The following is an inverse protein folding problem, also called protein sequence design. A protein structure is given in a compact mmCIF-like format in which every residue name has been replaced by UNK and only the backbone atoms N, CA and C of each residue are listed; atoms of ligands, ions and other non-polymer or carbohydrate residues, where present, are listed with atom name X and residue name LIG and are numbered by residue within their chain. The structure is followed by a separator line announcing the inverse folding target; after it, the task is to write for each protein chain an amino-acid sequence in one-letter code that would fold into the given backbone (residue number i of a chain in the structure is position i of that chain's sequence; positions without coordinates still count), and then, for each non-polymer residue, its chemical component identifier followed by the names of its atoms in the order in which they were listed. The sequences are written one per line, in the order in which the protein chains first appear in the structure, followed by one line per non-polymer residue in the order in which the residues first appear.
data_IF_478421368117
#
_entry.id   IF_478421368117
#
_cell.length_a   1.000
_cell.length_b   1.000
_cell.length_c   1.000
_cell.angle_alpha   90.00
_cell.angle_beta   90.00
_cell.angle_gamma   90.00
#
_symmetry.space_group_name_H-M   'P 1'
#
loop_
_entity.id
_entity.type
_entity.pdbx_description
1 polymer ?
#
# COMPACT_ATOMS: atom_id res chain seq x y z
N UNK A 1 -14.59 69.73 47.43
CA UNK A 1 -14.40 69.62 46.07
C UNK A 1 -13.90 69.26 45.31
N UNK A 2 -13.88 68.25 44.14
CA UNK A 2 -12.94 66.86 43.52
C UNK A 2 -13.52 66.41 44.29
N UNK A 3 -13.71 64.87 43.85
CA UNK A 3 -13.90 64.73 42.36
C UNK A 3 -14.04 62.77 42.61
N UNK A 4 -14.89 61.65 42.26
CA UNK A 4 -15.31 61.09 42.32
C UNK A 4 -14.74 60.11 40.95
N UNK A 5 -13.65 59.21 41.47
CA UNK A 5 -13.09 58.24 39.81
C UNK A 5 -13.72 56.66 40.16
N UNK A 6 -14.78 56.54 39.55
CA UNK A 6 -15.50 55.14 39.75
C UNK A 6 -14.40 54.58 38.57
N UNK A 7 -13.49 53.49 39.00
CA UNK A 7 -13.14 52.45 37.69
C UNK A 7 -13.93 51.33 37.23
N UNK A 8 -14.67 51.73 36.07
CA UNK A 8 -15.32 50.67 35.57
C UNK A 8 -14.21 49.68 35.04
N UNK A 9 -13.89 48.52 35.80
CA UNK A 9 -13.10 47.52 35.13
C UNK A 9 -14.07 46.51 34.16
N UNK A 10 -14.88 46.65 32.76
CA UNK A 10 -14.59 46.46 31.48
C UNK A 10 -13.93 45.12 31.31
N UNK A 11 -14.37 44.00 32.11
CA UNK A 11 -13.79 42.78 31.32
C UNK A 11 -15.04 42.39 30.18
N UNK A 12 -14.19 42.76 29.36
CA UNK A 12 -14.62 42.82 27.62
C UNK A 12 -14.45 40.67 27.95
N UNK A 13 -15.07 40.00 28.12
CA UNK A 13 -15.22 38.58 27.91
C UNK A 13 -15.09 38.73 26.15
N UNK A 14 -14.47 39.03 25.04
CA UNK A 14 -14.11 38.11 24.01
C UNK A 14 -14.19 36.84 23.74
N UNK A 15 -15.50 36.45 24.42
CA UNK A 15 -15.41 34.74 23.53
C UNK A 15 -15.30 34.53 22.05
N UNK A 16 -13.97 35.14 21.97
CA UNK A 16 -14.07 34.59 20.32
C UNK A 16 -14.45 33.45 20.18
N UNK A 17 -15.20 32.94 19.66
CA UNK A 17 -15.31 31.13 19.63
C UNK A 17 -14.80 31.89 18.30
N UNK A 18 -13.18 31.21 18.09
CA UNK A 18 -12.90 31.18 17.15
C UNK A 18 -12.44 29.41 16.94
N UNK A 19 -13.53 28.60 16.73
CA UNK A 19 -12.79 27.40 15.78
C UNK A 19 -11.87 28.20 15.10
N UNK A 20 -10.33 27.29 14.16
CA UNK A 20 -10.12 27.75 13.49
C UNK A 20 -10.69 26.98 12.55
N UNK A 21 -10.18 27.57 11.03
CA UNK A 21 -10.91 27.13 9.96
C UNK A 21 -10.51 25.81 9.65
N UNK A 22 -11.42 24.95 8.90
CA UNK A 22 -11.36 23.32 8.01
C UNK A 22 -10.07 22.91 8.38
N UNK A 23 -10.20 21.64 7.93
CA UNK A 23 -8.77 20.82 8.22
C UNK A 23 -7.96 21.14 6.59
N UNK A 24 -7.04 21.31 6.87
CA UNK A 24 -5.93 20.97 5.86
C UNK A 24 -6.06 19.82 4.86
N UNK A 25 -6.38 19.79 4.08
CA UNK A 25 -6.73 18.95 2.82
C UNK A 25 -5.96 19.14 1.33
N UNK A 26 -5.23 18.27 1.16
CA UNK A 26 -4.40 18.20 -0.06
C UNK A 26 -3.79 16.56 -0.40
N UNK A 27 -4.79 16.66 -1.81
CA UNK A 27 -4.71 15.06 -2.48
C UNK A 27 -4.05 15.41 -3.88
N UNK A 28 -3.05 16.00 -4.29
CA UNK A 28 -2.04 16.41 -4.96
C UNK A 28 -1.06 15.53 -5.11
N UNK A 29 -0.64 14.36 -3.98
CA UNK A 29 0.03 13.84 -4.10
C UNK A 29 1.46 14.31 -4.21
N UNK A 30 1.83 15.66 -4.08
CA UNK A 30 3.53 15.83 -4.40
C UNK A 30 4.29 15.75 -3.23
N UNK A 31 3.63 15.90 -2.48
CA UNK A 31 4.49 15.75 -0.81
C UNK A 31 4.88 14.59 -0.56
N UNK A 32 6.11 14.17 -0.24
CA UNK A 32 6.44 12.75 0.04
C UNK A 32 6.38 12.54 1.76
N UNK A 33 6.24 11.01 2.18
CA UNK A 33 5.77 10.47 3.44
C UNK A 33 6.97 11.51 4.16
N UNK A 34 7.86 11.84 4.17
CA UNK A 34 8.65 12.37 4.83
C UNK A 34 8.61 13.90 4.87
N UNK A 35 8.04 14.61 3.95
CA UNK A 35 7.52 16.05 4.08
C UNK A 35 6.85 15.81 5.02
N UNK A 36 5.34 15.01 4.99
CA UNK A 36 4.10 15.08 5.51
C UNK A 36 3.88 14.82 7.03
N UNK A 37 5.19 13.90 7.35
CA UNK A 37 5.57 13.32 8.94
C UNK A 37 6.35 14.63 9.09
N UNK A 38 7.14 15.08 8.94
CA UNK A 38 7.83 16.20 9.30
C UNK A 38 6.70 17.89 9.64
N UNK A 39 5.71 17.50 8.74
CA UNK A 39 4.89 18.84 8.65
C UNK A 39 4.19 18.80 10.12
N UNK A 40 3.74 17.54 10.36
CA UNK A 40 2.93 17.18 11.45
C UNK A 40 3.42 17.12 12.62
N UNK A 41 4.60 16.85 12.81
CA UNK A 41 5.46 17.10 14.08
C UNK A 41 5.68 18.34 14.82
N UNK A 42 5.85 19.24 13.08
CA UNK A 42 6.01 20.65 13.31
C UNK A 42 4.77 21.23 13.61
N UNK A 43 3.68 20.90 13.29
CA UNK A 43 2.33 22.07 13.68
C UNK A 43 1.29 20.97 14.35
N UNK A 44 1.83 19.62 15.11
CA UNK A 44 1.37 19.40 16.01
C UNK A 44 0.05 18.58 15.84
N UNK A 45 0.11 18.26 14.18
CA UNK A 45 -1.56 17.84 13.61
C UNK A 45 -1.83 15.92 13.74
N UNK A 46 -3.12 15.80 13.85
CA UNK A 46 -3.57 14.55 13.07
C UNK A 46 -3.20 14.48 11.86
N UNK A 47 -2.80 13.12 11.22
CA UNK A 47 -2.85 12.96 9.81
C UNK A 47 -3.56 11.88 9.75
N UNK A 48 -4.44 12.06 8.32
CA UNK A 48 -5.44 11.30 7.78
C UNK A 48 -3.99 10.82 6.43
N UNK A 49 -3.77 9.65 6.32
CA UNK A 49 -2.75 9.51 5.57
C UNK A 49 -3.63 8.55 4.22
N UNK A 50 -4.07 8.85 2.91
CA UNK A 50 -4.61 7.75 2.02
C UNK A 50 -3.88 7.71 0.94
N UNK A 51 -3.52 6.76 0.66
CA UNK A 51 -2.67 5.63 0.18
C UNK A 51 -3.94 5.59 -1.54
N UNK A 52 -3.40 6.15 -2.40
CA UNK A 52 -3.93 5.86 -3.97
C UNK A 52 -3.25 5.55 -4.87
N UNK A 53 -4.30 4.79 -6.33
CA UNK A 53 -3.04 4.61 -7.04
C UNK A 53 -3.95 4.99 -8.54
N UNK A 54 -2.88 5.52 -9.48
CA UNK A 54 -3.29 6.08 -10.80
C UNK A 54 -4.34 5.22 -11.59
N UNK A 55 -5.73 5.79 -11.69
CA UNK A 55 -6.70 5.30 -12.70
C UNK A 55 -7.41 4.35 -11.14
N UNK A 56 -7.36 4.74 -10.16
CA UNK A 56 -8.28 4.17 -9.34
C UNK A 56 -10.00 5.58 -8.91
N UNK A 57 -10.51 4.93 -10.06
CA UNK A 57 -12.07 5.72 -9.81
C UNK A 57 -12.36 6.01 -8.70
N UNK A 58 -12.47 4.76 -7.77
CA UNK A 58 -13.02 5.20 -6.36
C UNK A 58 -11.99 5.80 -5.43
N UNK A 59 -10.80 5.85 -5.87
CA UNK A 59 -9.74 6.65 -5.04
C UNK A 59 -10.22 8.30 -5.57
N UNK A 60 -10.59 8.87 -6.31
CA UNK A 60 -11.26 10.29 -7.09
C UNK A 60 -12.27 10.50 -6.35
N UNK A 61 -13.46 9.45 -6.44
CA UNK A 61 -14.66 9.65 -5.90
C UNK A 61 -14.45 10.35 -3.90
N UNK A 62 -13.91 8.99 -3.45
CA UNK A 62 -13.41 9.29 -2.35
C UNK A 62 -12.88 10.42 -1.98
N UNK A 63 -11.67 11.21 -2.46
CA UNK A 63 -11.26 12.35 -2.37
C UNK A 63 -12.26 13.22 -2.37
N UNK A 64 -12.78 13.32 -3.80
CA UNK A 64 -13.56 14.41 -4.28
C UNK A 64 -14.93 14.73 -2.35
N UNK A 65 -15.57 13.46 -2.36
CA UNK A 65 -16.40 13.41 -1.25
C UNK A 65 -15.55 13.85 -0.20
N UNK A 66 -14.50 13.40 0.30
CA UNK A 66 -13.78 14.06 1.31
C UNK A 66 -13.60 15.63 1.47
N UNK A 67 -13.07 16.41 0.38
CA UNK A 67 -13.02 17.70 -0.01
C UNK A 67 -14.77 18.43 0.65
N UNK A 68 -15.77 17.22 0.08
CA UNK A 68 -17.01 18.05 -0.10
C UNK A 68 -17.08 18.13 1.75
N UNK A 69 -16.64 16.96 2.39
CA UNK A 69 -17.19 17.07 3.84
C UNK A 69 -16.31 18.24 4.61
N UNK A 70 -15.82 18.66 4.14
CA UNK A 70 -14.55 19.80 5.17
C UNK A 70 -15.27 21.07 5.14
N UNK A 71 -16.27 21.31 4.53
CA UNK A 71 -17.40 22.55 4.32
C UNK A 71 -18.43 21.87 5.48
N UNK A 72 -18.55 20.83 5.67
CA UNK A 72 -19.59 19.88 7.25
C UNK A 72 -19.58 20.79 8.31
N UNK A 73 -20.43 21.02 8.86
CA UNK A 73 -20.02 21.51 10.59
C UNK A 73 -20.62 20.32 11.13
N UNK A 74 -21.21 19.15 11.11
CA UNK A 74 -20.80 17.95 11.55
C UNK A 74 -19.76 16.83 10.80
N UNK A 75 -18.93 17.55 9.60
CA UNK A 75 -17.88 16.35 9.88
C UNK A 75 -16.57 17.25 11.64
N UNK A 76 -16.15 15.60 11.46
CA UNK A 76 -15.34 15.66 12.40
C UNK A 76 -13.74 16.47 12.21
N UNK A 77 -13.96 17.56 11.25
CA UNK A 77 -12.72 18.07 10.40
C UNK A 77 -12.60 19.46 11.11
N UNK A 78 -11.35 19.29 11.88
CA UNK A 78 -10.52 20.32 12.81
C UNK A 78 -9.34 20.87 11.78
N UNK A 79 -9.47 21.88 12.17
CA UNK A 79 -7.84 22.66 11.84
C UNK A 79 -6.76 21.98 12.16
N UNK A 80 -6.81 21.00 13.28
CA UNK A 80 -5.76 20.39 13.90
C UNK A 80 -5.92 19.03 13.16
N UNK A 81 -6.48 18.92 11.84
CA UNK A 81 -6.44 17.49 10.81
C UNK A 81 -5.68 18.42 9.45
N UNK A 82 -4.88 17.28 9.61
CA UNK A 82 -3.91 17.08 7.85
C UNK A 82 -4.71 15.96 7.10
N UNK A 83 -4.79 16.00 6.06
CA UNK A 83 -5.20 14.81 4.79
C UNK A 83 -4.97 15.09 3.53
N UNK A 84 -4.00 13.80 3.27
CA UNK A 84 -2.99 13.86 2.48
C UNK A 84 -3.35 12.37 1.68
N UNK A 85 -2.91 12.73 0.66
CA UNK A 85 -2.98 11.46 -0.64
C UNK A 85 -1.68 11.28 -0.81
N UNK A 86 -0.86 9.94 -1.07
CA UNK A 86 -0.03 9.58 -1.42
C UNK A 86 -0.11 8.39 -2.78
N UNK A 87 0.47 8.28 -3.78
CA UNK A 87 0.14 7.26 -4.75
C UNK A 87 1.11 6.41 -4.49
N UNK A 88 0.64 5.42 -4.52
CA UNK A 88 1.49 3.87 -4.67
C UNK A 88 1.80 3.68 -5.91
N UNK A 89 3.53 4.00 -6.23
CA UNK A 89 4.30 3.53 -7.47
C UNK A 89 5.22 2.74 -6.42
N UNK A 90 5.87 2.28 -7.39
CA UNK A 90 7.29 1.04 -6.94
C UNK A 90 8.51 1.42 -6.29
N UNK A 91 8.57 3.02 -6.36
CA UNK A 91 9.45 3.28 -5.33
C UNK A 91 8.68 4.14 -3.87
N UNK A 92 7.69 3.86 -3.75
CA UNK A 92 6.53 4.23 -2.44
C UNK A 92 5.63 3.40 -2.14
N UNK A 93 6.12 1.55 -2.43
CA UNK A 93 4.61 1.28 -1.70
C UNK A 93 4.95 0.39 -0.55
N UNK A 94 5.41 1.54 0.74
CA UNK A 94 5.77 0.95 1.98
C UNK A 94 4.90 0.48 3.10
N UNK A 95 3.34 1.18 2.56
CA UNK A 95 2.15 1.25 3.90
C UNK A 95 1.56 -0.30 2.82
N UNK A 96 1.50 -0.41 1.50
CA UNK A 96 1.38 -1.56 0.77
C UNK A 96 1.90 -2.76 2.07
N UNK A 97 3.17 -2.57 2.16
CA UNK A 97 4.19 -3.01 2.12
C UNK A 97 3.66 -4.01 3.91
N UNK A 98 3.81 -2.50 4.57
CA UNK A 98 3.66 -3.07 5.79
C UNK A 98 2.38 -3.52 6.23
N UNK A 99 1.07 -3.54 5.51
CA UNK A 99 0.24 -4.18 6.08
C UNK A 99 -0.43 -5.07 4.64
N UNK A 100 0.64 -5.68 4.29
CA UNK A 100 0.31 -6.51 3.42
C UNK A 100 -0.97 -6.78 2.31
N UNK A 101 -1.31 -5.29 2.05
CA UNK A 101 -2.26 -5.11 1.10
C UNK A 101 -2.21 -4.39 -0.24
N UNK A 102 -2.93 -4.85 -0.91
CA UNK A 102 -2.66 -4.10 -2.86
C UNK A 102 -3.83 -3.90 -3.07
N UNK A 103 -5.33 -3.76 -1.88
CA UNK A 103 -6.20 -2.81 -2.52
C UNK A 103 -6.21 -1.25 -2.29
N UNK A 104 -7.22 -0.20 -3.23
CA UNK A 104 -6.99 0.84 -2.97
C UNK A 104 -8.35 1.43 -3.04
N UNK A 105 -8.99 2.46 -2.23
CA UNK A 105 -7.94 3.34 -1.03
C UNK A 105 -7.86 3.01 0.02
N UNK A 106 -6.21 2.83 0.73
CA UNK A 106 -6.07 2.64 2.12
C UNK A 106 -6.03 3.54 3.19
N UNK A 107 -6.50 4.18 3.79
CA UNK A 107 -6.28 4.89 5.01
C UNK A 107 -6.07 4.84 6.35
N UNK A 108 -4.26 5.36 6.38
CA UNK A 108 -3.91 5.54 8.27
C UNK A 108 -4.15 6.84 8.39
N UNK A 109 -4.55 6.59 10.23
CA UNK A 109 -4.83 7.88 11.09
C UNK A 109 -3.64 7.53 11.71
N UNK A 110 -2.86 8.64 12.00
CA UNK A 110 -1.81 9.26 12.75
C UNK A 110 -2.85 10.19 14.09
N UNK A 111 -1.75 10.36 15.33
CA UNK A 111 -2.67 11.26 15.98
C UNK A 111 -1.13 12.26 16.16
N UNK A 112 -1.80 13.06 17.18
CA UNK A 112 -0.33 14.48 16.97
C UNK A 112 0.91 14.21 17.31
N UNK A 113 1.35 12.56 17.95
CA UNK A 113 2.82 12.00 18.23
C UNK A 113 3.68 10.70 17.00
N UNK A 114 2.25 10.85 16.12
CA UNK A 114 2.77 10.52 14.85
C UNK A 114 1.95 8.56 15.65
N UNK A 115 1.87 8.43 16.02
CA UNK A 115 1.16 7.15 16.26
C UNK A 115 -0.03 6.88 15.50
N UNK A 116 -0.33 5.86 15.11
CA UNK A 116 -1.09 4.84 14.33
C UNK A 116 -2.18 4.49 15.33
N UNK A 117 -3.17 5.44 14.44
CA UNK A 117 -4.98 5.15 15.78
C UNK A 117 -6.32 4.56 14.79
N UNK A 118 -6.00 4.59 13.75
CA UNK A 118 -6.97 4.08 12.77
C UNK A 118 -6.33 3.55 11.37
N UNK A 119 -6.95 2.43 11.37
CA UNK A 119 -6.67 1.51 9.40
C UNK A 119 -8.06 1.27 8.90
N UNK A 120 -7.91 1.61 8.05
CA UNK A 120 -9.17 1.20 6.86
C UNK A 120 -9.50 0.89 5.64
N UNK A 121 -9.98 -0.17 4.86
CA UNK A 121 -10.04 0.23 3.52
C UNK A 121 -11.36 0.38 3.07
N UNK A 122 -10.98 1.14 1.87
CA UNK A 122 -12.54 1.14 0.80
C UNK A 122 -12.34 2.96 0.94
N UNK A 123 -13.12 3.19 0.44
CA UNK A 123 -13.54 4.67 0.02
C UNK A 123 -15.13 5.34 1.32
N UNK A 124 -15.02 5.31 2.07
CA UNK A 124 -15.96 5.72 3.28
C UNK A 124 -16.00 6.95 3.73
N UNK A 125 -16.56 8.11 3.20
CA UNK A 125 -15.98 8.90 4.42
C UNK A 125 -16.94 9.29 5.43
N UNK A 126 -18.38 8.63 5.87
CA UNK A 126 -18.98 8.66 6.69
C UNK A 126 -18.59 7.67 8.28
N UNK A 127 -17.50 6.73 7.55
CA UNK A 127 -16.67 5.60 8.65
C UNK A 127 -15.78 6.56 9.11
N UNK A 128 -14.74 7.28 7.95
CA UNK A 128 -13.46 8.25 8.51
C UNK A 128 -14.02 9.19 9.51
N UNK A 129 -15.46 9.90 9.24
CA UNK A 129 -15.60 11.24 9.81
C UNK A 129 -16.12 10.39 11.41
N UNK A 130 -16.58 9.31 11.73
CA UNK A 130 -17.23 8.11 13.05
C UNK A 130 -15.88 7.77 13.15
N UNK A 131 -14.87 7.56 12.81
CA UNK A 131 -13.47 7.38 13.38
C UNK A 131 -12.32 8.27 14.02
N UNK A 132 -12.35 9.32 13.45
CA UNK A 132 -12.30 10.72 13.89
C UNK A 132 -12.24 10.95 14.98
N UNK A 133 -13.73 10.84 15.37
CA UNK A 133 -14.65 11.00 16.17
C UNK A 133 -14.02 10.08 17.48
N UNK A 134 -14.15 8.79 17.05
CA UNK A 134 -12.85 7.87 18.37
C UNK A 134 -11.98 8.11 18.76
N UNK A 135 -10.91 8.65 17.91
CA UNK A 135 -9.64 8.71 17.94
C UNK A 135 -9.56 9.94 18.53
N UNK A 136 -10.41 11.17 18.25
CA UNK A 136 -9.87 12.26 18.99
C UNK A 136 -10.16 12.20 20.78
N UNK A 137 -11.60 10.90 20.92
CA UNK A 137 -11.90 10.65 22.23
C UNK A 137 -10.28 9.48 23.15
N UNK A 138 -9.67 9.83 22.15
CA UNK A 138 -8.35 8.72 22.93
C UNK A 138 -8.50 7.21 22.18
N UNK A 139 -9.35 7.02 21.52
CA UNK A 139 -9.43 5.28 21.21
C UNK A 139 -8.82 5.18 20.12
N UNK A 140 -8.83 3.98 19.41
CA UNK A 140 -8.32 3.45 18.49
C UNK A 140 -9.40 3.06 17.23
N UNK A 141 -9.32 2.31 15.92
CA UNK A 141 -10.10 2.42 14.56
C UNK A 141 -9.64 1.46 14.42
N UNK A 142 -10.28 0.23 13.66
CA UNK A 142 -9.45 -0.66 12.76
C UNK A 142 -10.87 -1.18 12.41
N UNK A 143 -10.92 -1.10 11.30
CA UNK A 143 -12.18 -1.65 10.54
C UNK A 143 -11.28 -2.10 8.90
N UNK A 144 -11.55 -3.32 9.01
CA UNK A 144 -11.34 -4.43 8.11
C UNK A 144 -12.07 -5.36 8.26
N UNK A 145 -13.60 -6.24 7.39
CA UNK A 145 -13.80 -7.12 7.46
C UNK A 145 -13.40 -8.51 6.73
N UNK A 146 -11.98 -7.92 5.88
CA UNK A 146 -11.35 -9.08 4.99
C UNK A 146 -10.04 -9.55 6.48
N UNK A 147 -9.47 -10.69 6.31
CA UNK A 147 -8.21 -11.35 7.19
C UNK A 147 -7.02 -10.49 7.25
N UNK A 148 -7.11 -10.04 8.44
CA UNK A 148 -5.63 -9.28 8.49
C UNK A 148 -4.66 -9.59 8.03
N UNK A 149 -3.69 -8.78 7.53
CA UNK A 149 -2.64 -8.76 6.83
C UNK A 149 -2.61 -10.00 5.13
N UNK A 150 -3.80 -10.02 5.06
CA UNK A 150 -4.28 -10.96 3.94
C UNK A 150 -3.58 -12.39 4.20
N UNK A 151 -3.28 -13.18 5.72
CA UNK A 151 -3.12 -13.80 5.99
C UNK A 151 -4.05 -14.90 6.82
N UNK A 152 -4.05 -16.43 6.37
CA UNK A 152 -4.78 -17.06 6.97
C UNK A 152 -4.24 -17.22 8.45
N UNK A 153 -4.54 -16.61 9.42
CA UNK A 153 -3.98 -17.20 10.88
C UNK A 153 -5.55 -17.78 11.27
N UNK A 154 -5.10 -18.74 12.03
CA UNK A 154 -5.27 -19.57 13.14
C UNK A 154 -6.28 -18.38 14.50
N UNK A 155 -4.87 -17.61 14.47
CA UNK A 155 -5.07 -16.49 15.86
C UNK A 155 -6.02 -15.72 15.44
N UNK A 156 -6.67 -15.32 16.07
CA UNK A 156 -7.73 -14.18 16.30
C UNK A 156 -7.57 -12.50 16.70
N UNK A 157 -7.24 -11.55 16.13
CA UNK A 157 -6.55 -10.45 16.77
C UNK A 157 -7.07 -9.37 16.78
N UNK A 158 -7.38 -9.08 18.00
CA UNK A 158 -8.28 -7.73 18.66
C UNK A 158 -7.67 -6.48 17.35
N UNK A 159 -8.74 -5.50 17.70
CA UNK A 159 -8.06 -4.39 17.18
C UNK A 159 -6.70 -3.29 17.74
N UNK A 160 -6.78 -4.08 18.72
CA UNK A 160 -5.49 -3.16 19.50
C UNK A 160 -4.12 -3.73 19.12
N UNK A 161 -4.21 -4.94 19.26
CA UNK A 161 -2.96 -5.54 18.53
C UNK A 161 -3.04 -5.32 17.42
N UNK A 162 -3.97 -5.36 16.28
CA UNK A 162 -3.30 -5.10 14.91
C UNK A 162 -3.02 -3.46 14.90
N UNK A 163 -3.50 -2.62 15.02
CA UNK A 163 -3.09 -1.33 15.24
C UNK A 163 -1.98 -0.88 15.91
N UNK A 164 -1.85 -1.58 17.14
CA UNK A 164 -0.24 -1.84 17.73
C UNK A 164 0.52 -2.18 16.85
N UNK A 165 0.15 -3.61 16.00
CA UNK A 165 1.24 -4.26 15.31
C UNK A 165 1.55 -3.52 13.60
N UNK A 166 0.94 -2.87 13.33
CA UNK A 166 0.71 -1.35 12.70
C UNK A 166 1.71 -0.23 12.76
N UNK A 167 1.45 -0.02 13.87
CA UNK A 167 1.98 1.15 14.66
C UNK A 167 3.96 0.86 14.91
N UNK A 168 4.03 -0.31 15.87
CA UNK A 168 5.48 -0.85 15.75
C UNK A 168 6.36 -1.06 14.43
N UNK A 169 5.69 -1.37 13.63
CA UNK A 169 6.32 -1.54 12.16
C UNK A 169 6.50 -0.41 11.58
N UNK A 170 5.39 0.70 11.86
CA UNK A 170 5.96 1.84 10.82
C UNK A 170 6.81 2.80 11.49
N UNK A 171 6.60 2.41 13.08
CA UNK A 171 8.27 3.62 13.89
C UNK A 171 9.23 3.11 13.46
N UNK A 172 9.36 1.80 13.50
CA UNK A 172 10.80 0.59 12.90
C UNK A 172 11.02 1.10 11.37
N UNK A 173 10.04 1.04 10.51
CA UNK A 173 10.23 1.33 8.83
C UNK A 173 11.00 2.38 8.75
N UNK A 174 10.18 4.45 9.22
CA UNK A 174 10.76 4.87 9.34
C UNK A 174 12.34 5.56 9.88
N UNK A 175 12.71 4.83 11.33
CA UNK A 175 13.85 5.20 12.03
C UNK A 175 14.64 3.81 11.18
N UNK A 176 14.32 2.67 10.16
CA UNK A 176 15.51 2.33 9.47
C UNK A 176 15.60 3.29 7.84
N UNK A 177 14.66 3.74 7.81
CA UNK A 177 14.74 4.21 6.23
C UNK A 177 15.58 5.72 6.70
N UNK A 178 15.77 6.41 7.71
CA UNK A 178 16.29 7.54 7.86
C UNK A 178 17.76 6.87 7.92
N UNK A 179 17.93 5.97 8.25
CA UNK A 179 19.11 5.27 8.50
C UNK A 179 19.88 5.07 9.66
N UNK A 180 18.69 5.16 10.87
CA UNK A 180 18.52 5.40 12.24
C UNK A 180 18.66 4.01 12.88
N UNK A 181 19.67 3.19 13.26
CA UNK A 181 19.42 2.05 14.41
C UNK A 181 18.43 1.91 15.00
N UNK A 182 17.51 0.89 15.49
CA UNK A 182 16.35 0.84 16.24
C UNK A 182 16.92 0.93 17.61
N UNK A 183 15.97 1.60 18.34
CA UNK A 183 16.10 1.77 19.88
C UNK A 183 15.71 0.42 20.40
N UNK A 184 15.94 0.20 21.51
CA UNK A 184 15.62 -1.33 22.45
C UNK A 184 14.01 -1.34 22.48
N UNK A 185 13.30 -0.10 22.57
CA UNK A 185 11.83 -0.42 22.56
C UNK A 185 11.45 -0.38 20.63
N UNK A 186 12.01 -0.02 20.21
CA UNK A 186 11.55 -0.73 18.35
C UNK A 186 11.83 -1.67 18.20
N UNK A 187 13.13 -2.26 18.50
CA UNK A 187 13.48 -3.86 17.94
C UNK A 187 12.34 -4.47 19.31
N UNK A 188 12.75 -4.42 20.13
CA UNK A 188 11.61 -5.35 21.02
C UNK A 188 9.53 -5.44 20.23
N UNK A 189 9.50 -4.10 19.71
CA UNK A 189 8.34 -4.06 18.83
C UNK A 189 8.67 -4.87 17.71
N UNK A 190 9.45 -4.60 17.04
CA UNK A 190 9.19 -5.74 15.45
C UNK A 190 9.22 -7.10 15.91
N UNK A 191 10.75 -7.67 17.17
CA UNK A 191 10.24 -8.86 17.61
C UNK A 191 9.12 -9.77 18.11
N UNK A 192 8.08 -8.48 18.61
CA UNK A 192 6.98 -8.90 19.10
C UNK A 192 5.78 -9.18 18.14
N UNK A 193 5.92 -7.94 16.33
CA UNK A 193 5.48 -8.27 15.77
C UNK A 193 5.53 -9.43 14.90
N UNK A 194 7.25 -9.89 14.82
CA UNK A 194 7.06 -11.54 14.38
C UNK A 194 6.64 -12.43 15.16
N UNK A 195 6.78 -12.47 16.22
CA UNK A 195 6.22 -13.44 16.88
C UNK A 195 4.61 -13.18 17.18
N UNK A 196 3.79 -12.58 16.81
CA UNK A 196 2.23 -12.30 16.59
C UNK A 196 1.87 -12.94 15.67
N UNK A 197 2.17 -12.39 14.51
CA UNK A 197 1.83 -12.55 13.04
C UNK A 197 2.69 -12.40 11.98
N UNK A 198 4.04 -13.68 12.04
CA UNK A 198 5.43 -13.29 11.00
C UNK A 198 4.73 -13.40 9.26
N UNK A 199 5.27 -12.14 8.82
CA UNK A 199 5.00 -12.47 7.35
C UNK A 199 6.30 -11.63 7.12
N UNK A 200 6.30 -11.66 5.48
CA UNK A 200 7.83 -11.33 5.00
C UNK A 200 8.74 -9.88 5.43
N UNK A 201 7.80 -8.60 5.61
CA UNK A 201 8.11 -7.39 5.89
C UNK A 201 8.57 -7.22 7.21
N UNK A 202 7.68 -7.75 8.29
CA UNK A 202 8.25 -7.75 9.65
C UNK A 202 9.63 -8.54 9.97
N UNK A 203 9.45 -9.77 8.79
CA UNK A 203 10.83 -10.15 9.00
C UNK A 203 12.23 -10.07 8.28
N UNK A 204 11.73 -8.70 7.30
CA UNK A 204 12.75 -7.86 6.29
C UNK A 204 13.24 -6.86 7.77
N UNK A 205 12.44 -6.29 8.05
CA UNK A 205 12.71 -5.18 9.45
C UNK A 205 13.72 -5.42 10.23
N UNK A 206 13.33 -6.45 10.82
CA UNK A 206 14.33 -7.89 11.76
C UNK A 206 15.58 -8.32 10.77
N UNK A 207 15.60 -8.11 9.79
CA UNK A 207 16.76 -8.09 9.19
C UNK A 207 17.23 -7.25 8.84
N UNK A 208 16.86 -6.18 8.69
CA UNK A 208 17.59 -4.58 8.44
C UNK A 208 18.01 -4.41 10.34
N UNK A 209 16.96 -4.56 11.07
CA UNK A 209 17.65 -4.24 12.27
C UNK A 209 19.04 -4.98 12.39
N UNK A 210 19.35 -6.66 12.36
CA UNK A 210 20.24 -7.41 12.39
C UNK A 210 21.44 -6.92 11.84
N UNK A 211 20.93 -6.18 10.76
CA UNK A 211 22.59 -5.62 9.86
C UNK A 211 22.95 -4.27 10.92
N UNK A 212 21.94 -3.69 10.99
CA UNK A 212 21.85 -2.24 11.68
C UNK A 212 23.13 -2.48 13.13
N UNK A 213 22.25 -3.22 13.22
CA UNK A 213 23.19 -3.84 15.18
C UNK A 213 24.47 -4.86 14.72
N UNK A 214 25.01 -5.10 13.77
CA UNK A 214 26.34 -5.49 13.17
C UNK A 214 26.23 -6.55 13.36
N UNK A 215 25.06 -7.32 13.60
CA UNK A 215 24.83 -9.12 13.91
C UNK A 215 24.73 -9.75 12.51
N UNK A 216 25.68 -9.74 11.93
CA UNK A 216 25.67 -9.63 10.16
C UNK A 216 25.57 -11.75 10.25
N UNK A 217 25.87 -12.40 11.04
CA UNK A 217 25.76 -13.82 10.80
C UNK A 217 23.88 -13.85 11.14
N UNK A 218 22.77 -13.42 12.55
CA UNK A 218 21.77 -13.49 12.15
C UNK A 218 20.35 -12.90 11.20
N UNK A 219 21.30 -11.87 10.49
CA UNK A 219 20.97 -11.13 9.66
C UNK A 219 20.94 -11.92 8.04
N UNK A 220 22.19 -12.74 7.72
CA UNK A 220 21.83 -13.52 7.05
C UNK A 220 20.94 -14.56 7.23
N UNK A 221 21.20 -15.25 8.38
CA UNK A 221 19.87 -16.40 8.34
C UNK A 221 18.30 -15.76 8.53
N UNK A 222 18.21 -14.93 8.89
CA UNK A 222 16.95 -14.17 8.64
C UNK A 222 16.47 -13.82 7.27
N UNK A 223 17.32 -13.40 6.61
CA UNK A 223 16.93 -13.29 5.67
C UNK A 223 16.98 -14.62 4.52
N UNK A 224 17.59 -15.94 4.55
CA UNK A 224 17.65 -16.45 3.74
C UNK A 224 15.91 -17.33 4.48
N UNK A 225 15.71 -17.31 5.43
CA UNK A 225 14.35 -18.38 5.99
C UNK A 225 13.16 -17.04 5.45
N UNK A 226 13.28 -15.88 5.29
CA UNK A 226 12.39 -14.83 4.94
C UNK A 226 12.15 -15.02 3.29
N UNK A 227 13.10 -15.34 2.74
CA UNK A 227 13.21 -16.02 0.88
C UNK A 227 12.94 -17.08 0.70
N UNK A 228 12.98 -18.14 1.87
CA UNK A 228 11.88 -19.13 1.39
C UNK A 228 10.70 -19.30 1.87
N UNK A 229 10.27 -18.57 2.51
CA UNK A 229 8.81 -19.00 3.80
C UNK A 229 7.48 -17.92 3.30
N UNK A 230 8.27 -16.79 2.24
CA UNK A 230 6.84 -16.00 1.75
C UNK A 230 7.33 -15.71 0.23
N UNK A 231 6.55 -16.46 -0.87
CA UNK A 231 6.60 -16.39 -1.60
C UNK A 231 5.04 -16.80 -2.52
N UNK A 232 3.72 -15.83 -1.50
CA UNK A 232 2.44 -15.81 -2.11
C UNK A 232 2.65 -14.76 -3.51
N UNK A 233 1.50 -14.94 -4.42
CA UNK A 233 1.57 -13.72 -5.57
C UNK A 233 1.64 -12.35 -4.79
N UNK A 234 0.42 -12.40 -3.83
CA UNK A 234 0.55 -10.89 -3.43
C UNK A 234 2.01 -10.78 -2.81
N UNK A 235 2.70 -11.27 -2.34
CA UNK A 235 4.38 -11.28 -1.87
C UNK A 235 5.01 -10.61 -3.07
N UNK A 236 4.78 -11.31 -3.98
CA UNK A 236 5.43 -11.37 -5.54
C UNK A 236 4.88 -9.72 -6.04
N UNK A 237 3.97 -9.33 -5.23
CA UNK A 237 3.69 -7.69 -6.03
C UNK A 237 4.16 -6.82 -5.36
N UNK A 238 3.94 -7.02 -4.10
CA UNK A 238 4.69 -6.13 -2.79
C UNK A 238 6.30 -6.33 -2.64
N UNK A 239 6.65 -7.34 -2.62
CA UNK A 239 8.15 -7.40 -2.07
C UNK A 239 9.37 -7.72 -3.06
N UNK A 240 8.91 -7.20 -4.33
CA UNK A 240 10.69 -8.00 -5.21
C UNK A 240 11.57 -7.05 -5.05
N UNK A 241 11.61 -5.67 -4.78
CA UNK A 241 12.66 -4.76 -3.90
C UNK A 241 13.35 -5.17 -3.29
N UNK A 242 12.53 -5.93 -1.90
CA UNK A 242 13.09 -6.28 -0.67
C UNK A 242 13.65 -7.29 -0.97
N UNK A 243 13.11 -8.73 -1.73
CA UNK A 243 13.95 -9.89 -1.61
C UNK A 243 15.02 -9.64 -2.29
N UNK A 244 15.31 -8.76 -3.63
CA UNK A 244 16.51 -8.38 -4.40
C UNK A 244 17.78 -7.68 -3.04
N UNK A 245 17.22 -6.92 -2.02
CA UNK A 245 17.85 -7.01 -0.77
C UNK A 245 18.72 -7.92 -0.28
N UNK A 246 17.36 -8.68 0.19
CA UNK A 246 17.66 -10.30 0.94
C UNK A 246 18.41 -10.91 0.75
N UNK A 247 18.14 -11.09 -1.52
CA UNK A 247 19.29 -11.89 -1.85
C UNK A 247 20.76 -11.73 -1.75
N UNK A 248 20.95 -10.57 -2.20
CA UNK A 248 22.32 -9.88 -2.33
C UNK A 248 22.96 -9.84 -0.62
N UNK A 249 22.17 -9.78 0.29
CA UNK A 249 22.51 -10.23 1.55
C UNK A 249 23.08 -11.76 2.45
N UNK A 250 22.47 -12.94 1.32
CA UNK A 250 22.69 -13.84 1.61
C UNK A 250 23.57 -14.68 0.51
N UNK A 251 23.85 -13.58 -0.31
CA UNK A 251 25.02 -13.91 -1.41
C UNK A 251 25.37 -12.76 -2.20
N UNK A 252 26.71 -12.12 -1.84
CA UNK A 252 27.22 -11.33 -2.39
C UNK A 252 27.71 -10.99 -3.82
N UNK A 253 27.99 -12.61 -4.49
CA UNK A 253 27.95 -12.44 -5.58
C UNK A 253 26.55 -12.98 -6.37
N UNK A 254 25.42 -12.77 -5.86
CA UNK A 254 24.23 -12.80 -6.56
C UNK A 254 24.21 -11.56 -7.52
N UNK A 255 24.15 -12.13 -8.77
CA UNK A 255 23.80 -11.09 -9.53
C UNK A 255 22.62 -10.82 -10.55
N UNK A 256 21.41 -10.17 -10.29
CA UNK A 256 19.69 -9.98 -10.56
C UNK A 256 20.04 -10.26 -12.29
N UNK A 257 21.12 -10.12 -12.95
CA UNK A 257 20.52 -10.45 -14.53
C UNK A 257 21.45 -11.57 -14.87
N UNK A 258 21.48 -12.72 -14.08
CA UNK A 258 21.80 -14.13 -13.59
C UNK A 258 20.95 -14.84 -13.51
N UNK A 259 19.28 -13.95 -13.50
CA UNK A 259 18.52 -14.92 -13.06
C UNK A 259 17.73 -14.93 -14.08
N UNK A 260 16.35 -15.92 -13.86
CA UNK A 260 15.24 -15.60 -15.29
C UNK A 260 15.07 -14.60 -15.24
N UNK A 261 14.83 -13.77 -16.76
CA UNK A 261 14.37 -12.47 -16.96
C UNK A 261 12.97 -13.04 -17.68
N UNK A 262 11.93 -12.28 -17.67
CA UNK A 262 10.56 -12.37 -18.25
C UNK A 262 10.57 -10.72 -18.97
N UNK A 263 10.34 -11.08 -20.19
CA UNK A 263 10.18 -9.17 -21.33
C UNK A 263 8.85 -10.13 -22.06
N UNK A 264 7.90 -8.72 -22.18
CA UNK A 264 7.06 -9.29 -23.70
C UNK A 264 7.29 -7.99 -24.28
N UNK A 265 7.30 -8.02 -25.59
CA UNK A 265 7.13 -6.63 -26.44
C UNK A 265 5.83 -5.65 -26.56
N UNK A 266 4.96 -6.00 -25.48
CA UNK A 266 4.08 -5.29 -25.38
C UNK A 266 3.02 -5.53 -24.34
N UNK A 267 2.84 -4.38 -23.48
CA UNK A 267 1.76 -4.96 -22.09
C UNK A 267 0.20 -4.11 -22.51
N UNK A 268 0.55 -3.62 -23.26
CA UNK A 268 -0.77 -2.68 -23.83
C UNK A 268 -1.27 -3.27 -25.00
N UNK A 269 -3.31 -4.31 -25.24
CA UNK A 269 -3.34 -4.99 -26.07
C UNK A 269 -4.97 -3.70 -26.30
N UNK A 270 -5.14 -3.49 -27.41
CA UNK A 270 -6.66 -3.06 -27.48
C UNK A 270 -7.10 -3.60 -28.62
N UNK A 271 -8.28 -4.35 -28.62
CA UNK A 271 -9.16 -5.05 -29.42
C UNK A 271 -10.03 -4.15 -30.54
N UNK A 272 -10.54 -2.82 -30.08
CA UNK A 272 -11.03 -1.71 -30.75
C UNK A 272 -12.58 -2.10 -30.22
N UNK A 273 -13.36 -1.65 -31.41
CA UNK A 273 -14.84 -2.01 -31.19
C UNK A 273 -14.97 -3.44 -31.35
N UNK A 274 -15.73 -4.11 -30.65
CA UNK A 274 -15.73 -5.76 -30.62
C UNK A 274 -17.37 -5.85 -30.65
N UNK A 275 -18.08 -7.25 -30.77
CA UNK A 275 -19.37 -7.04 -30.62
C UNK A 275 -19.64 -7.99 -29.91
N UNK A 276 -20.77 -7.52 -28.84
CA UNK A 276 -20.67 -8.89 -27.84
C UNK A 276 -20.76 -10.15 -28.72
N UNK A 277 -20.51 -11.14 -27.18
CA UNK A 277 -20.71 -12.66 -27.40
C UNK A 277 -19.37 -13.40 -28.33
N UNK A 278 -18.58 -12.27 -29.36
CA UNK A 278 -17.77 -12.94 -30.30
C UNK A 278 -16.15 -13.57 -29.09
N UNK A 279 -15.81 -14.67 -30.15
CA UNK A 279 -14.21 -14.66 -28.57
C UNK A 279 -13.32 -14.45 -29.82
N UNK A 280 -12.54 -13.23 -29.07
CA UNK A 280 -11.04 -12.83 -29.91
C UNK A 280 -10.36 -13.82 -29.14
N UNK A 281 -8.87 -13.96 -29.61
CA UNK A 281 -8.00 -14.43 -29.42
C UNK A 281 -6.60 -13.29 -29.41
N UNK A 282 -5.74 -13.16 -28.58
CA UNK A 282 -4.52 -12.89 -28.89
C UNK A 282 -3.39 -13.70 -28.49
N UNK A 283 -2.36 -13.89 -28.46
CA UNK A 283 -0.88 -14.47 -28.62
C UNK A 283 -0.20 -13.51 -28.42
N UNK A 284 0.53 -13.53 -27.09
CA UNK A 284 1.34 -12.80 -26.64
C UNK A 284 2.48 -13.69 -26.55
N UNK A 285 3.65 -13.27 -27.15
CA UNK A 285 5.28 -14.03 -26.69
C UNK A 285 5.70 -13.13 -25.43
N UNK A 286 5.90 -14.48 -24.84
CA UNK A 286 6.75 -14.18 -23.48
C UNK A 286 8.52 -14.47 -23.75
N UNK A 287 9.39 -14.14 -23.34
CA UNK A 287 10.98 -13.88 -23.65
C UNK A 287 11.90 -14.13 -22.10
N UNK A 288 12.00 -15.13 -21.91
CA UNK A 288 13.20 -15.25 -21.33
C UNK A 288 14.33 -14.70 -21.91
N UNK A 289 15.16 -13.11 -21.44
CA UNK A 289 15.79 -12.51 -21.54
C UNK A 289 17.09 -12.71 -20.29
N UNK A 290 17.03 -13.89 -19.97
CA UNK A 290 18.05 -13.99 -18.29
C UNK A 290 18.64 -15.46 -18.82
N UNK A 291 19.41 -15.69 -17.56
CA UNK A 291 20.46 -16.70 -17.84
C UNK A 291 20.06 -17.93 -17.05
N UNK A 292 18.62 -17.99 -16.52
CA UNK A 292 18.21 -19.97 -15.75
C UNK A 292 16.85 -19.73 -16.45
N UNK A 293 16.66 -20.97 -16.72
CA UNK A 293 15.04 -21.29 -17.32
C UNK A 293 13.92 -20.44 -16.22
N UNK A 294 13.19 -19.97 -16.98
CA UNK A 294 12.07 -18.67 -16.97
C UNK A 294 10.44 -20.09 -16.33
N UNK A 295 9.88 -20.34 -15.73
CA UNK A 295 8.91 -20.79 -15.19
C UNK A 295 7.82 -20.07 -15.09
N UNK A 296 6.75 -20.04 -15.32
CA UNK A 296 5.49 -19.19 -15.44
C UNK A 296 4.54 -19.61 -14.56
N UNK A 297 4.96 -19.33 -13.44
CA UNK A 297 4.31 -20.34 -12.09
C UNK A 297 2.33 -20.37 -12.09
N UNK A 298 1.42 -18.94 -12.41
CA UNK A 298 0.63 -18.35 -12.53
C UNK A 298 0.20 -17.34 -13.23
N UNK A 299 -0.83 -17.42 -14.16
CA UNK A 299 -1.42 -16.35 -14.68
C UNK A 299 -2.59 -15.88 -14.19
N UNK A 300 -2.55 -14.98 -13.62
CA UNK A 300 -4.34 -14.08 -12.91
C UNK A 300 -4.66 -13.56 -13.96
N UNK A 301 -6.20 -13.35 -14.07
CA UNK A 301 -6.83 -12.37 -14.72
C UNK A 301 -7.77 -11.74 -14.10
N UNK A 302 -8.08 -10.33 -14.21
CA UNK A 302 -9.08 -9.33 -13.27
C UNK A 302 -10.45 -9.92 -14.00
N UNK A 303 -10.67 -10.43 -14.77
CA UNK A 303 -12.55 -10.90 -15.27
C UNK A 303 -12.25 -12.71 -15.46
N UNK A 304 -13.12 -12.94 -15.00
CA UNK A 304 -13.52 -15.00 -15.68
C UNK A 304 -14.22 -15.25 -16.76
N UNK A 305 -14.48 -13.66 -17.87
CA UNK A 305 -14.21 -13.83 -18.83
C UNK A 305 -13.15 -13.64 -19.96
N UNK A 306 -12.02 -13.85 -19.09
CA UNK A 306 -10.62 -14.15 -19.91
C UNK A 306 -10.30 -15.82 -19.74
N UNK A 307 -10.47 -16.37 -20.81
CA UNK A 307 -9.49 -17.88 -20.90
C UNK A 307 -7.95 -17.40 -21.48
N UNK A 308 -7.01 -18.34 -19.69
CA UNK A 308 -5.60 -18.10 -20.60
C UNK A 308 -5.31 -19.45 -20.89
N UNK A 309 -4.17 -19.65 -21.67
CA UNK A 309 -3.50 -20.80 -21.81
C UNK A 309 -2.03 -20.65 -21.65
N UNK A 310 -1.20 -20.97 -21.16
CA UNK A 310 0.46 -20.89 -20.90
C UNK A 310 1.36 -21.87 -21.12
N UNK A 311 2.70 -21.81 -21.22
CA UNK A 311 3.38 -22.61 -21.32
C UNK A 311 3.95 -23.08 -20.18
N UNK A 312 3.54 -24.38 -19.37
CA UNK A 312 4.05 -25.15 -18.46
C UNK A 312 4.74 -25.95 -18.14
N UNK A 313 5.97 -25.84 -19.51
CA UNK A 313 7.23 -26.04 -19.45
C UNK A 313 8.33 -25.04 -19.34
N UNK A 314 9.61 -24.90 -18.66
CA UNK A 314 10.52 -23.83 -18.19
C UNK A 314 10.68 -23.31 -19.78
N UNK A 315 10.65 -21.88 -20.01
CA UNK A 315 11.26 -21.47 -20.79
C UNK A 315 12.86 -21.06 -20.81
N UNK A 316 13.59 -21.40 -21.54
CA UNK A 316 15.28 -21.99 -21.54
C UNK A 316 15.72 -20.26 -22.09
N UNK A 317 17.00 -20.24 -21.50
CA UNK A 317 17.44 -18.78 -21.64
C UNK A 317 17.73 -17.97 -23.17
N UNK A 318 16.83 -17.06 -23.47
CA UNK A 318 17.02 -16.36 -24.95
C UNK A 318 15.69 -17.06 -25.95
N UNK A 319 14.90 -17.84 -25.11
CA UNK A 319 13.84 -18.35 -25.93
C UNK A 319 12.38 -17.65 -25.71
N UNK A 320 11.64 -17.90 -26.54
CA UNK A 320 10.43 -17.04 -26.51
C UNK A 320 9.10 -18.13 -26.10
N UNK A 321 8.18 -18.32 -25.08
CA UNK A 321 6.88 -19.03 -25.24
C UNK A 321 6.22 -17.85 -25.34
N UNK A 322 4.54 -18.18 -25.27
CA UNK A 322 3.35 -18.30 -25.67
C UNK A 322 1.98 -17.99 -24.40
N UNK A 323 2.05 -17.02 -24.47
CA UNK A 323 0.56 -16.99 -23.40
C UNK A 323 -0.90 -16.37 -24.37
N UNK A 324 -1.73 -17.35 -24.58
CA UNK A 324 -2.98 -17.36 -25.29
C UNK A 324 -3.85 -16.78 -24.56
N UNK A 325 -4.36 -15.83 -24.93
CA UNK A 325 -5.47 -15.13 -24.20
C UNK A 325 -7.09 -15.20 -25.05
N UNK A 326 -7.67 -15.85 -24.97
CA UNK A 326 -9.02 -16.16 -25.23
C UNK A 326 -10.20 -15.01 -24.48
N UNK A 327 -11.46 -13.79 -24.92
CA UNK A 327 -11.80 -12.89 -24.38
C UNK A 327 -13.25 -12.96 -24.98
N UNK A 328 -14.15 -13.44 -24.10
CA UNK A 328 -15.52 -13.17 -24.91
C UNK A 328 -16.43 -12.37 -23.80
N UNK A 329 -16.90 -11.33 -24.73
CA UNK A 329 -17.15 -10.01 -24.14
C UNK A 329 -19.05 -10.39 -24.03
N UNK A 330 -19.29 -9.88 -22.91
CA UNK A 330 -20.35 -10.00 -22.28
C UNK A 330 -20.96 -9.23 -21.88
N UNK A 331 -20.68 -8.00 -21.79
CA UNK A 331 -21.69 -6.55 -21.70
C UNK A 331 -21.23 -5.57 -22.73
N UNK A 332 -21.99 -4.90 -23.10
CA UNK A 332 -21.85 -3.20 -23.93
C UNK A 332 -20.79 -2.17 -22.87
N UNK A 333 -19.99 -1.81 -23.59
CA UNK A 333 -19.12 -0.86 -23.16
C UNK A 333 -17.86 -0.48 -23.01
N UNK A 334 -16.80 0.06 -22.58
CA UNK A 334 -15.53 0.28 -22.46
C UNK A 334 -15.42 -0.69 -21.65
N UNK A 335 -14.44 -1.13 -21.94
CA UNK A 335 -13.60 -2.59 -20.42
C UNK A 335 -11.92 -2.25 -20.94
N UNK A 336 -11.68 -2.53 -19.32
CA UNK A 336 -10.32 -2.65 -19.39
C UNK A 336 -9.85 -3.56 -18.06
N UNK A 337 -9.10 -4.58 -18.51
CA UNK A 337 -9.06 -5.32 -17.81
C UNK A 337 -7.61 -5.97 -18.13
N UNK A 338 -6.96 -6.56 -16.63
CA UNK A 338 -5.85 -6.58 -16.34
C UNK A 338 -5.34 -8.45 -16.28
N UNK A 339 -3.93 -8.56 -16.87
CA UNK A 339 -3.19 -10.02 -16.60
C UNK A 339 -2.12 -9.81 -15.69
N UNK A 340 -2.01 -10.71 -14.47
CA UNK A 340 -0.84 -10.69 -14.12
C UNK A 340 -0.04 -12.54 -14.66
N UNK A 341 1.09 -12.06 -15.31
CA UNK A 341 2.02 -13.56 -15.05
C UNK A 341 2.90 -13.55 -13.74
N UNK A 342 2.55 -14.49 -13.27
CA UNK A 342 3.31 -14.69 -12.16
C UNK A 342 4.84 -15.41 -12.29
N UNK A 343 5.80 -15.27 -12.68
CA UNK A 343 6.70 -16.17 -12.84
C UNK A 343 8.25 -16.43 -11.84
N UNK A 344 8.95 -16.93 -12.65
CA UNK A 344 10.38 -17.56 -11.57
C UNK A 344 11.31 -16.26 -11.56
N UNK A 345 11.10 -15.43 -12.32
CA UNK A 345 11.27 -14.02 -12.13
C UNK A 345 11.81 -13.39 -11.33
N UNK A 346 12.70 -12.56 -10.91
CA UNK A 346 12.51 -12.03 -9.43
C UNK A 346 12.28 -10.19 -9.54
N UNK A 347 11.97 -9.94 -10.95
CA UNK A 347 10.76 -8.88 -10.94
C UNK A 347 9.62 -9.06 -10.37
N UNK A 348 8.53 -8.00 -10.16
CA UNK A 348 7.57 -7.56 -10.36
C UNK A 348 7.00 -8.71 -11.58
N UNK A 349 5.70 -9.42 -10.83
CA UNK A 349 4.98 -10.10 -12.10
C UNK A 349 4.28 -9.27 -13.30
N UNK A 350 4.73 -9.94 -14.44
CA UNK A 350 4.52 -8.95 -15.54
C UNK A 350 3.17 -8.93 -15.91
N UNK A 351 2.29 -7.70 -15.57
CA UNK A 351 0.83 -7.09 -16.20
C UNK A 351 0.81 -6.75 -17.36
N UNK A 352 -0.49 -6.69 -17.79
CA UNK A 352 -0.81 -6.90 -19.43
C UNK A 352 -2.16 -6.19 -19.01
N UNK A 353 -2.27 -5.23 -19.89
CA UNK A 353 -3.66 -4.64 -20.12
C UNK A 353 -4.55 -4.58 -21.63
N UNK A 354 -5.83 -4.92 -21.43
CA UNK A 354 -6.59 -5.34 -22.57
C UNK A 354 -7.59 -4.14 -22.26
N UNK A 355 -7.88 -3.32 -23.36
CA UNK A 355 -8.62 -3.01 -23.35
C UNK A 355 -9.72 -2.63 -24.74
N UNK A 356 -11.10 -2.02 -25.25
CA UNK A 356 -11.30 -2.34 -25.80
C UNK A 356 -12.99 -1.38 -25.94
N UNK A 357 -14.02 -1.77 -26.69
CA UNK A 357 -15.35 -1.41 -26.59
C UNK A 357 -16.27 -2.35 -27.21
N UNK A 358 -17.05 -2.90 -26.41
CA UNK A 358 -18.37 -3.72 -26.87
C UNK A 358 -19.68 -3.70 -27.03
N UNK A 359 -19.91 -3.71 -28.01
CA UNK A 359 -21.02 -2.77 -29.09
C UNK A 359 -21.74 -3.80 -29.21
N UNK A 360 -23.40 -3.94 -29.57
CA UNK A 360 -24.29 -4.64 -30.59
C UNK A 360 -24.44 -4.28 -31.83
N UNK A 361 -24.68 -4.88 -32.90
CA UNK A 361 -25.02 -4.67 -34.76
C UNK A 361 -26.52 -3.70 -34.47
#
# INVERSE_FOLDING_TARGET
MKGSYLLLFLFFLFIISCKPDKADIDFSGLESLDQILQKQKKESKYVVLILTKSGCDLCDIYKKELNGLNNNKNAAFGSDLMMKSVEAKRENLWLNQLLREYSFPLTIVLDKEGDVRGFFRGARPEVLNMALRAIYSGKIYYESKAQFLNLDSAAVFSDEQKIKLIDELLKAFIAIRAGNALNNHQLAGVIRTVKWQPYFFNNYLLTKAMIMAKDTIQAQKLAYQTLNLYNEELDAILYPSLKNELRYLVNRKYKFFEDALITTPRTEINFGSENVGVLKTVRIPIRNVGKKPLIINSVKVSCDCLKVTWPHEPISPGKTGEITVGYKLKEVGAFNQSLFVFSSSPTEPLQINITGIAQII
#
